data_IF_899541311468
#
_entry.id   IF_899541311468
#
_cell.length_a   1.000
_cell.length_b   1.000
_cell.length_c   1.000
_cell.angle_alpha   90.00
_cell.angle_beta   90.00
_cell.angle_gamma   90.00
#
_symmetry.space_group_name_H-M   'P 1'
#
loop_
_entity.id
_entity.type
_entity.pdbx_description
1 polymer ?
#
# COMPACT_ATOMS: atom_id res chain seq x y z
N UNK A 1 -0.39 0.37 -9.57
CA UNK A 1 -0.98 1.98 -10.42
C UNK A 1 -0.61 2.90 -9.67
N UNK A 2 -0.43 4.21 -10.36
CA UNK A 2 0.19 5.53 -9.78
C UNK A 2 -1.05 6.53 -10.47
N UNK A 3 -0.98 7.29 -9.49
CA UNK A 3 -1.31 9.01 -9.88
C UNK A 3 -0.03 9.90 -10.13
N UNK A 4 0.46 10.79 -11.20
CA UNK A 4 1.62 11.22 -11.16
C UNK A 4 1.17 12.31 -10.87
N UNK A 5 0.17 12.63 -11.43
CA UNK A 5 0.21 14.49 -10.96
C UNK A 5 -1.34 14.81 -10.33
N UNK A 6 -2.13 15.59 -9.74
CA UNK A 6 -3.29 16.05 -8.92
C UNK A 6 -4.44 15.71 -10.23
N UNK A 7 -5.61 14.92 -9.59
CA UNK A 7 -6.71 14.90 -10.60
C UNK A 7 -6.66 13.41 -12.05
N UNK A 8 -5.74 13.34 -12.06
CA UNK A 8 -4.45 12.55 -13.18
C UNK A 8 -5.19 10.75 -13.36
N UNK A 9 -4.87 10.72 -14.40
CA UNK A 9 -5.15 8.68 -14.24
C UNK A 9 -4.50 7.97 -13.53
N UNK A 10 -5.14 7.30 -13.38
CA UNK A 10 -4.60 6.35 -12.11
C UNK A 10 -4.23 5.24 -13.70
N UNK A 11 -2.89 4.84 -13.40
CA UNK A 11 -1.30 4.52 -14.37
C UNK A 11 -1.09 3.25 -13.64
N UNK A 12 -0.80 2.15 -14.74
CA UNK A 12 0.06 0.65 -14.38
C UNK A 12 1.55 1.65 -14.49
N UNK A 13 2.07 0.97 -13.33
CA UNK A 13 3.72 1.67 -13.63
C UNK A 13 4.50 0.72 -12.60
N UNK A 14 5.61 0.47 -12.93
CA UNK A 14 6.74 -0.39 -12.12
C UNK A 14 7.24 0.91 -10.89
N UNK A 15 7.44 0.28 -10.09
CA UNK A 15 7.61 1.28 -9.09
C UNK A 15 8.70 0.35 -7.78
N UNK A 16 10.00 0.84 -7.82
CA UNK A 16 10.91 0.30 -6.93
C UNK A 16 10.69 0.38 -5.45
N UNK A 17 10.82 -0.54 -4.53
CA UNK A 17 10.53 -0.92 -3.00
C UNK A 17 11.93 -0.34 -2.78
N UNK A 18 11.35 0.52 -2.31
CA UNK A 18 12.84 0.79 -0.68
C UNK A 18 12.60 -0.18 0.10
N UNK A 19 14.39 -0.30 0.74
CA UNK A 19 14.67 -0.98 1.64
C UNK A 19 13.66 -1.48 2.73
N UNK A 20 13.72 -2.28 3.11
CA UNK A 20 12.72 -2.21 4.43
C UNK A 20 13.10 -2.14 5.70
N UNK A 21 12.65 -1.31 6.49
CA UNK A 21 13.05 -0.78 7.96
C UNK A 21 12.82 -1.73 8.87
N UNK A 22 13.56 -1.95 9.72
CA UNK A 22 13.09 -2.95 10.52
C UNK A 22 12.42 -3.35 11.76
N UNK A 23 11.46 -2.65 11.49
CA UNK A 23 9.67 -2.63 11.90
C UNK A 23 8.65 -2.83 10.85
N UNK A 24 9.15 -3.14 9.57
CA UNK A 24 8.42 -2.95 8.78
C UNK A 24 8.31 -4.29 8.52
N UNK A 25 7.19 -5.33 7.47
CA UNK A 25 6.76 -6.15 6.87
C UNK A 25 6.61 -5.99 5.52
N UNK A 26 6.82 -6.84 4.58
CA UNK A 26 7.00 -7.02 3.27
C UNK A 26 5.62 -7.68 2.58
N UNK A 27 4.83 -7.56 2.29
CA UNK A 27 3.05 -8.50 1.59
C UNK A 27 3.26 -8.00 0.18
N UNK A 28 3.47 -9.41 -0.52
CA UNK A 28 3.15 -9.44 -1.50
C UNK A 28 1.34 -9.60 -1.89
N UNK A 29 0.92 -8.45 -2.41
CA UNK A 29 -0.65 -8.11 -2.43
C UNK A 29 -0.64 -9.15 -3.71
N UNK A 30 -2.01 -9.88 -3.13
CA UNK A 30 -2.59 -10.67 -4.00
C UNK A 30 -3.92 -10.27 -4.31
N UNK A 31 -4.84 -9.25 -3.57
CA UNK A 31 -5.80 -8.94 -4.00
C UNK A 31 -5.64 -7.14 -3.04
N UNK A 32 -6.91 -6.54 -4.03
CA UNK A 32 -6.90 -5.16 -3.10
C UNK A 32 -8.35 -4.59 -3.75
N UNK A 33 -9.18 -4.26 -3.01
CA UNK A 33 -10.49 -3.51 -2.89
C UNK A 33 -10.35 -2.38 -3.21
N UNK A 34 -11.08 -2.05 -3.63
CA UNK A 34 -11.80 -0.53 -4.29
C UNK A 34 -12.86 0.05 -2.88
N UNK A 35 -12.49 1.08 -2.80
CA UNK A 35 -13.77 1.97 -1.87
C UNK A 35 -13.28 3.01 -2.29
N UNK A 36 -14.93 3.88 -1.71
CA UNK A 36 -15.11 4.99 -2.00
C UNK A 36 -13.96 6.32 -1.66
N UNK A 37 -13.40 5.83 -0.36
CA UNK A 37 -11.94 6.85 -0.01
C UNK A 37 -10.87 7.11 -0.94
N UNK A 38 -10.68 6.07 -1.26
CA UNK A 38 -9.52 5.99 -2.64
C UNK A 38 -9.59 6.81 -3.99
N UNK A 39 -10.66 7.39 -3.93
CA UNK A 39 -10.95 8.80 -4.80
C UNK A 39 -10.19 9.60 -4.31
N UNK A 40 -10.63 9.85 -2.82
CA UNK A 40 -9.57 11.11 -2.11
C UNK A 40 -8.15 10.82 -2.83
N UNK A 41 -7.81 9.99 -2.49
CA UNK A 41 -6.22 9.58 -2.19
C UNK A 41 -5.47 9.53 -3.83
N UNK A 42 -6.56 9.01 -4.39
CA UNK A 42 -6.59 9.18 -6.19
C UNK A 42 -6.23 10.59 -6.62
N UNK A 43 -6.98 11.28 -6.21
CA UNK A 43 -6.83 13.00 -6.93
C UNK A 43 -5.60 13.44 -6.46
N UNK A 44 -5.11 13.01 -5.55
CA UNK A 44 -3.56 13.60 -5.03
C UNK A 44 -3.86 15.18 -4.36
N UNK A 45 -5.10 15.95 -4.25
CA UNK A 45 -5.50 17.10 -4.05
C UNK A 45 -5.10 17.44 -2.96
N UNK A 46 -5.38 18.79 -2.24
CA UNK A 46 -5.04 19.48 -0.87
C UNK A 46 -5.77 18.30 0.07
N UNK A 47 -6.54 17.56 0.25
CA UNK A 47 -7.62 16.59 1.10
C UNK A 47 -7.01 15.03 1.66
N UNK A 48 -5.69 14.95 0.70
CA UNK A 48 -5.16 13.49 0.21
C UNK A 48 -3.37 14.00 0.13
N UNK A 49 -2.48 12.74 0.17
CA UNK A 49 -1.13 12.87 0.08
C UNK A 49 -1.25 13.46 -2.20
N UNK A 50 -0.06 13.87 -1.62
CA UNK A 50 0.41 14.71 -2.99
C UNK A 50 0.74 13.82 -4.14
N UNK A 51 1.07 14.04 -5.15
CA UNK A 51 1.40 12.84 -6.03
C UNK A 51 2.88 13.25 -6.08
N UNK A 52 3.62 12.16 -6.43
CA UNK A 52 3.12 10.39 -7.45
C UNK A 52 2.51 9.61 -5.80
N UNK A 53 1.01 9.40 -6.21
CA UNK A 53 0.38 8.08 -4.93
C UNK A 53 0.32 7.15 -5.68
N UNK A 54 0.40 6.06 -5.07
CA UNK A 54 -0.68 4.23 -4.82
C UNK A 54 -1.43 4.37 -3.65
N UNK A 55 -2.84 5.09 -4.75
CA UNK A 55 -4.33 4.41 -3.37
C UNK A 55 -4.27 3.02 -3.21
N UNK A 56 -5.48 2.80 -2.36
CA UNK A 56 -5.52 1.35 -1.96
C UNK A 56 -5.39 1.21 -0.44
N UNK A 57 -6.04 0.85 0.50
CA UNK A 57 -5.98 0.51 1.62
C UNK A 57 -7.31 -0.75 2.42
N UNK A 58 -7.11 -1.53 1.25
CA UNK A 58 -7.86 -2.88 1.85
C UNK A 58 -6.99 -3.99 0.40
N UNK A 59 -6.10 -4.21 1.35
CA UNK A 59 -5.17 -5.40 1.02
C UNK A 59 -5.26 -6.83 1.07
N UNK A 60 -5.09 -7.68 0.78
CA UNK A 60 -4.28 -8.76 1.25
C UNK A 60 -3.84 -9.95 0.32
N UNK A 61 -2.40 -10.58 1.36
CA UNK A 61 -1.44 -10.85 0.44
C UNK A 61 -0.77 -11.78 1.34
N UNK A 62 0.42 -12.00 0.95
CA UNK A 62 1.48 -13.03 1.74
C UNK A 62 2.48 -12.36 2.30
N UNK A 63 3.30 -12.40 3.48
CA UNK A 63 4.59 -11.57 3.96
C UNK A 63 5.53 -12.93 3.24
N UNK A 64 6.64 -11.45 2.25
CA UNK A 64 7.62 -11.77 1.58
C UNK A 64 8.70 -11.29 2.44
N UNK A 65 9.05 -10.56 3.32
CA UNK A 65 10.05 -10.08 3.93
C UNK A 65 9.76 -9.54 5.22
N UNK A 66 10.44 -9.78 6.50
CA UNK A 66 10.36 -9.35 7.52
C UNK A 66 11.31 -8.78 8.51
N UNK A 67 11.32 -7.37 8.95
CA UNK A 67 12.28 -6.31 9.32
C UNK A 67 12.76 -7.34 10.77
N UNK A 68 14.09 -6.87 10.97
CA UNK A 68 14.83 -7.31 12.47
C UNK A 68 14.21 -6.93 13.39
N UNK A 69 13.26 -6.27 14.01
CA UNK A 69 12.66 -5.78 14.87
C UNK A 69 10.73 -6.10 15.20
N UNK A 70 10.35 -6.93 14.03
CA UNK A 70 8.76 -7.30 14.23
C UNK A 70 9.02 -8.53 14.90
N UNK A 71 8.08 -8.25 15.33
CA UNK A 71 7.77 -9.88 16.11
C UNK A 71 6.39 -9.87 16.34
N UNK A 72 6.08 -11.44 16.14
CA UNK A 72 4.75 -12.29 16.05
C UNK A 72 4.36 -12.68 13.99
N UNK A 73 5.16 -12.39 13.37
CA UNK A 73 5.21 -12.68 11.60
C UNK A 73 6.19 -12.99 11.27
N UNK A 74 6.16 -13.87 10.15
CA UNK A 74 6.88 -14.62 9.54
C UNK A 74 6.31 -14.90 8.11
N UNK A 75 7.49 -14.95 7.34
CA UNK A 75 7.65 -15.22 5.71
C UNK A 75 6.31 -16.27 5.54
N UNK A 76 5.78 -16.21 4.49
CA UNK A 76 4.58 -16.81 4.55
C UNK A 76 3.58 -16.58 4.79
N UNK A 77 3.26 -15.92 5.69
CA UNK A 77 1.84 -15.68 6.42
C UNK A 77 1.30 -15.25 5.98
N UNK A 78 -0.23 -15.52 5.60
CA UNK A 78 -1.48 -14.79 5.22
C UNK A 78 -1.90 -13.64 6.20
N UNK A 79 -1.68 -12.59 5.33
CA UNK A 79 -1.97 -11.39 6.27
C UNK A 79 -2.84 -10.09 4.98
N UNK A 80 -4.12 -9.20 6.21
CA UNK A 80 -4.99 -8.54 5.33
C UNK A 80 -4.45 -7.14 6.20
N UNK A 81 -4.60 -6.03 5.56
CA UNK A 81 -4.67 -4.63 5.87
C UNK A 81 -6.17 -4.06 5.75
N UNK A 82 -6.60 -3.14 6.91
CA UNK A 82 -7.80 -2.92 6.66
C UNK A 82 -7.35 -1.43 6.92
N UNK A 83 -8.23 -0.39 6.24
CA UNK A 83 -8.37 1.43 6.36
C UNK A 83 -8.36 1.47 8.12
N UNK A 84 -8.45 0.39 9.10
CA UNK A 84 -9.10 0.85 10.34
C UNK A 84 -8.26 0.16 10.78
N UNK A 85 -6.76 0.35 11.73
CA UNK A 85 -6.27 -0.26 12.42
C UNK A 85 -6.52 0.52 14.01
N UNK A 86 -6.59 -0.54 14.73
CA UNK A 86 -7.01 -0.53 16.06
C UNK A 86 -6.24 -1.17 16.86
#
# INVERSE_FOLDING_TARGET
>A
MVVTEPDGPLVASAVENAPLDGQQVRVSVRASGVCHADIGTARASKAGPDAPVTPGHEVAGVVTEVGDRVRGWTVGDRVAVGWLAW
#
